data_IF_831860169924
#
_entry.id   IF_831860169924
#
_cell.length_a   1.000
_cell.length_b   1.000
_cell.length_c   1.000
_cell.angle_alpha   90.00
_cell.angle_beta   90.00
_cell.angle_gamma   90.00
#
_symmetry.space_group_name_H-M   'P 1'
#
loop_
_entity.id
_entity.type
_entity.pdbx_description
1 polymer ?
#
# COMPACT_ATOMS: atom_id res chain seq x y z
N UNK A 1 13.88 5.64 -22.45
CA UNK A 1 14.15 5.92 -21.00
C UNK A 1 13.44 4.46 -20.84
N UNK A 2 14.37 3.38 -19.97
CA UNK A 2 13.85 2.59 -19.22
C UNK A 2 13.27 2.87 -18.05
N UNK A 3 12.44 3.07 -17.14
CA UNK A 3 11.75 2.88 -16.08
C UNK A 3 12.42 1.60 -15.45
N UNK A 4 13.42 1.97 -14.00
CA UNK A 4 13.60 1.18 -12.99
C UNK A 4 12.68 0.41 -12.57
N UNK A 5 12.15 -0.79 -12.29
CA UNK A 5 11.14 -1.37 -11.52
C UNK A 5 11.51 -0.77 -10.15
N UNK A 6 10.81 0.11 -9.58
CA UNK A 6 10.65 0.52 -7.46
C UNK A 6 10.40 -0.75 -6.89
N UNK A 7 10.77 -1.68 -7.21
CA UNK A 7 10.58 -2.85 -6.38
C UNK A 7 10.85 -4.26 -6.60
N UNK A 8 10.61 -5.18 -6.21
CA UNK A 8 10.83 -6.76 -6.43
C UNK A 8 9.44 -6.71 -7.22
N UNK A 9 9.71 -7.71 -8.53
CA UNK A 9 8.54 -7.99 -9.20
C UNK A 9 7.72 -8.69 -8.54
N UNK A 10 8.04 -9.65 -7.67
CA UNK A 10 6.78 -10.55 -7.34
C UNK A 10 5.98 -10.22 -6.13
N UNK A 11 4.86 -10.07 -6.46
CA UNK A 11 3.30 -9.55 -5.51
C UNK A 11 3.87 -10.34 -3.98
N UNK A 12 3.88 -9.81 -2.76
CA UNK A 12 4.47 -10.10 -1.60
C UNK A 12 3.20 -11.07 -1.42
N UNK A 13 2.42 -11.95 -1.09
CA UNK A 13 1.13 -12.95 -0.73
C UNK A 13 0.58 -12.42 0.25
N UNK A 14 1.13 -11.62 1.26
CA UNK A 14 0.66 -11.06 2.29
C UNK A 14 -0.14 -9.84 2.03
N UNK A 15 -0.23 -8.66 0.65
CA UNK A 15 -0.32 -7.53 -0.04
C UNK A 15 -2.35 -7.93 0.00
N UNK A 16 -3.10 -7.44 0.30
CA UNK A 16 -4.90 -7.13 -0.32
C UNK A 16 -4.70 -7.53 -1.99
N UNK A 17 -5.26 -8.66 -2.02
CA UNK A 17 -5.54 -8.90 -3.34
C UNK A 17 -5.71 -7.68 -4.58
N UNK A 18 -6.44 -6.41 -3.88
CA UNK A 18 -6.77 -4.91 -4.45
C UNK A 18 -5.90 -4.42 -4.28
N UNK A 19 -4.81 -4.02 -3.56
CA UNK A 19 -3.47 -3.43 -3.75
C UNK A 19 -2.28 -3.79 -4.75
N UNK A 20 -2.84 -5.51 -4.88
CA UNK A 20 -1.64 -6.04 -6.14
C UNK A 20 -2.18 -6.04 -7.25
N UNK A 21 -3.70 -5.91 -7.78
CA UNK A 21 -4.32 -5.12 -9.02
C UNK A 21 -4.28 -3.53 -9.14
N UNK A 22 -4.11 -2.79 -8.21
CA UNK A 22 -4.43 -1.78 -8.37
C UNK A 22 -2.71 -1.33 -8.96
N UNK A 23 -1.73 -1.93 -7.96
CA UNK A 23 -0.56 -1.68 -8.30
C UNK A 23 0.24 -0.04 -7.19
N UNK A 24 1.34 0.25 -7.24
CA UNK A 24 2.49 1.42 -6.74
C UNK A 24 1.81 2.47 -6.80
N UNK A 25 1.25 3.37 -6.05
CA UNK A 25 0.66 4.42 -6.59
C UNK A 25 1.10 6.08 -5.41
N UNK A 26 1.56 6.94 -5.85
CA UNK A 26 2.22 8.07 -4.73
C UNK A 26 2.05 8.42 -3.95
N UNK A 27 0.74 8.52 -2.90
CA UNK A 27 0.41 8.64 -2.00
C UNK A 27 0.25 7.00 -0.91
N UNK A 28 0.95 6.16 -1.58
CA UNK A 28 1.05 4.84 -0.58
C UNK A 28 2.45 5.26 0.41
N UNK A 29 1.95 4.63 1.88
CA UNK A 29 2.93 4.64 2.66
C UNK A 29 3.52 3.51 3.01
N UNK A 30 4.80 3.31 2.52
CA UNK A 30 5.56 1.67 2.58
C UNK A 30 6.91 1.92 3.34
N UNK A 31 7.46 0.82 4.04
CA UNK A 31 8.50 0.92 4.68
C UNK A 31 9.20 0.33 3.75
N UNK A 32 10.82 0.71 3.31
CA UNK A 32 11.76 -0.06 2.69
C UNK A 32 12.25 -1.01 3.24
N UNK A 33 12.74 -2.44 2.70
CA UNK A 33 13.08 -3.38 3.33
C UNK A 33 14.50 -3.50 2.65
N UNK A 34 15.45 -3.99 3.69
CA UNK A 34 16.87 -4.45 3.73
C UNK A 34 17.26 -5.38 2.32
N UNK A 35 15.67 -6.05 1.50
CA UNK A 35 16.42 -6.49 0.17
C UNK A 35 15.85 -5.81 -1.13
N UNK A 36 15.61 -4.93 -0.67
CA UNK A 36 15.07 -3.83 -1.79
C UNK A 36 13.13 -4.22 -2.19
N UNK A 37 13.06 -4.75 -1.10
CA UNK A 37 11.40 -4.95 -1.16
C UNK A 37 10.64 -3.70 -0.37
N UNK A 38 9.48 -3.67 -0.30
CA UNK A 38 8.92 -2.70 0.72
C UNK A 38 7.66 -3.70 1.38
N UNK A 39 7.49 -3.22 2.65
CA UNK A 39 6.04 -3.59 3.47
C UNK A 39 4.71 -2.48 3.11
N UNK A 40 3.94 -2.48 2.70
CA UNK A 40 2.67 -1.59 2.67
C UNK A 40 2.19 -1.33 4.07
N UNK A 41 2.00 0.40 3.85
CA UNK A 41 1.21 0.22 4.98
C UNK A 41 -0.06 0.90 5.00
N UNK A 42 -0.63 1.93 4.21
CA UNK A 42 -1.80 2.65 3.63
C UNK A 42 -1.76 3.32 3.08
N UNK A 43 -2.83 3.80 1.77
CA UNK A 43 -2.48 4.80 1.02
C UNK A 43 -3.34 5.89 1.80
N UNK A 44 -3.07 7.09 1.75
CA UNK A 44 -3.89 8.09 2.04
C UNK A 44 -4.96 9.36 1.65
N UNK A 45 -5.02 8.87 0.34
CA UNK A 45 -6.41 8.78 -0.62
C UNK A 45 -7.39 8.21 -0.57
N UNK A 46 -7.17 6.91 -0.15
CA UNK A 46 -8.26 5.73 0.25
C UNK A 46 -8.67 6.30 1.51
N UNK A 47 -10.04 6.01 1.61
CA UNK A 47 -10.87 6.16 2.44
C UNK A 47 -10.03 4.60 3.87
N UNK A 48 -10.43 4.29 5.10
CA UNK A 48 -10.03 3.85 6.38
C UNK A 48 -10.52 2.19 5.60
N UNK A 49 -11.56 2.47 5.38
CA UNK A 49 -12.42 0.43 4.86
C UNK A 49 -12.18 0.36 3.17
N UNK A 50 -11.23 1.40 2.61
CA UNK A 50 -10.84 0.94 1.13
C UNK A 50 -10.42 -0.38 1.28
N UNK A 51 -10.53 -1.57 0.31
CA UNK A 51 -10.20 -2.61 0.61
C UNK A 51 -8.57 -2.85 0.32
N UNK A 52 -8.02 -1.43 -0.53
CA UNK A 52 -6.65 -1.45 -0.17
C UNK A 52 -5.81 -0.91 0.49
N UNK A 53 -6.56 -0.60 1.63
CA UNK A 53 -6.17 -0.24 3.20
C UNK A 53 -7.04 -1.32 4.78
N UNK A 54 -7.05 -2.81 3.77
CA UNK A 54 -7.88 -3.83 4.78
C UNK A 54 -6.80 -4.42 5.49
N UNK A 55 -6.77 -4.19 6.70
CA UNK A 55 -6.31 -4.97 7.97
C UNK A 55 -5.01 -4.00 8.37
N UNK A 56 -5.10 -2.55 7.59
CA UNK A 56 -3.89 -1.42 7.93
C UNK A 56 -3.99 -0.78 8.75
N UNK A 57 -5.65 -0.32 8.59
CA UNK A 57 -6.20 1.17 9.50
C UNK A 57 -7.07 0.48 9.95
N UNK A 58 -7.26 0.70 11.36
CA UNK A 58 -8.73 0.52 12.27
C UNK A 58 -9.53 1.32 11.78
N UNK A 59 -10.56 0.77 11.25
CA UNK A 59 -12.02 0.94 10.57
C UNK A 59 -12.79 1.87 11.68
N UNK A 60 -12.90 3.40 11.04
CA UNK A 60 -13.07 4.62 11.86
C UNK A 60 -11.97 5.55 12.46
N UNK A 61 -10.79 5.35 12.26
CA UNK A 61 -9.56 6.31 12.47
C UNK A 61 -9.43 7.57 11.84
N UNK A 62 -10.08 7.84 10.29
CA UNK A 62 -10.11 9.02 9.85
C UNK A 62 -11.20 9.66 9.81
N UNK A 63 -12.25 9.41 10.63
CA UNK A 63 -13.11 10.19 10.64
C UNK A 63 -13.86 11.08 12.00
N UNK A 64 -12.55 10.80 13.11
CA UNK A 64 -12.70 11.64 14.07
C UNK A 64 -11.50 12.83 13.93
N UNK A 65 -11.32 13.36 13.05
CA UNK A 65 -10.40 14.56 12.97
C UNK A 65 -11.01 15.59 12.06
N UNK A 66 -12.81 15.76 11.78
CA UNK A 66 -12.97 17.35 10.93
C UNK A 66 -13.48 18.04 12.30
#
# INVERSE_FOLDING_TARGET
GYGYPLGIPEPDCSLPSAYVERGICVSDFRIIRNDGGFNFIFNTFLEADNPVNAGTVLPNSMNTYI
#
